data_IF_723490775885
#
_entry.id   IF_723490775885
#
_cell.length_a   1.000
_cell.length_b   1.000
_cell.length_c   1.000
_cell.angle_alpha   90.00
_cell.angle_beta   90.00
_cell.angle_gamma   90.00
#
_symmetry.space_group_name_H-M   'P 1'
#
loop_
_entity.id
_entity.type
_entity.pdbx_description
1 polymer ?
#
# COMPACT_ATOMS: atom_id res chain seq x y z
N UNK A 1 1.84 -29.67 8.48
CA UNK A 1 2.59 -28.77 8.74
C UNK A 1 2.66 -27.48 7.44
N UNK A 2 3.41 -27.70 6.48
CA UNK A 2 3.45 -26.45 5.24
C UNK A 2 2.46 -26.16 4.46
N UNK A 3 1.54 -27.64 3.99
CA UNK A 3 0.64 -27.63 3.25
C UNK A 3 -0.91 -26.83 4.50
N UNK A 4 -0.96 -27.50 5.32
CA UNK A 4 -1.58 -26.81 6.50
C UNK A 4 -1.90 -25.39 6.71
N UNK A 5 -0.53 -25.02 6.98
CA UNK A 5 -0.76 -23.22 6.79
C UNK A 5 -0.34 -22.28 5.61
N UNK A 6 -0.33 -23.07 4.60
CA UNK A 6 -0.95 -22.72 2.93
C UNK A 6 -2.32 -22.66 2.88
N UNK A 7 -3.17 -24.05 3.28
CA UNK A 7 -4.74 -23.67 2.98
C UNK A 7 -5.12 -22.45 4.59
N UNK A 8 -4.54 -22.24 5.08
CA UNK A 8 -5.07 -21.35 6.14
C UNK A 8 -5.04 -20.13 6.00
N UNK A 9 -3.69 -19.54 5.27
CA UNK A 9 -3.19 -18.49 4.71
C UNK A 9 -3.75 -17.45 3.33
N UNK A 10 -3.48 -19.23 2.37
CA UNK A 10 -3.56 -18.46 1.10
C UNK A 10 -5.19 -18.35 0.65
N UNK A 11 -5.88 -17.09 0.46
CA UNK A 11 -7.31 -17.78 -0.68
C UNK A 11 -7.73 -18.55 -1.21
N UNK A 12 -9.01 -19.19 -1.14
CA UNK A 12 -9.63 -19.51 -2.28
C UNK A 12 -9.79 -19.41 -3.72
N UNK A 13 -9.42 -19.90 -4.62
CA UNK A 13 -8.67 -21.02 -4.32
C UNK A 13 -6.96 -21.02 -4.74
N UNK A 14 -6.24 -20.14 -5.01
CA UNK A 14 -4.83 -19.93 -4.58
C UNK A 14 -3.94 -20.85 -3.75
N UNK A 15 -4.70 -21.16 -2.95
CA UNK A 15 -4.18 -22.48 -1.67
C UNK A 15 -4.39 -23.48 -2.63
N UNK A 16 -5.50 -24.08 -3.62
CA UNK A 16 -5.59 -25.41 -3.66
C UNK A 16 -4.50 -25.42 -5.26
N UNK A 17 -4.81 -24.80 -5.85
CA UNK A 17 -3.56 -24.83 -7.06
C UNK A 17 -2.33 -24.83 -6.74
N UNK A 18 -1.94 -24.03 -5.68
CA UNK A 18 -0.63 -24.17 -5.36
C UNK A 18 0.20 -25.48 -4.73
N UNK A 19 -0.81 -25.91 -4.13
CA UNK A 19 -0.92 -26.87 -3.15
C UNK A 19 -0.34 -28.06 -4.05
N UNK A 20 -1.68 -28.48 -5.29
CA UNK A 20 -1.33 -29.43 -6.36
C UNK A 20 -0.11 -29.13 -7.05
N UNK A 21 0.77 -27.83 -7.14
CA UNK A 21 1.56 -27.69 -8.02
C UNK A 21 2.89 -27.99 -7.36
N UNK A 22 2.61 -27.70 -6.39
CA UNK A 22 3.83 -28.04 -4.98
C UNK A 22 3.65 -29.62 -4.54
N UNK A 23 2.89 -30.49 -5.07
CA UNK A 23 2.82 -31.95 -4.79
C UNK A 23 3.66 -32.36 -5.94
N UNK A 24 3.03 -31.89 -7.34
CA UNK A 24 3.09 -32.00 -8.59
C UNK A 24 5.33 -32.34 -8.76
N UNK A 25 5.40 -30.94 -8.49
CA UNK A 25 7.13 -30.34 -8.17
C UNK A 25 7.58 -31.66 -7.54
N UNK A 26 7.08 -32.12 -6.49
CA UNK A 26 7.67 -33.03 -5.53
C UNK A 26 7.88 -34.55 -6.04
N UNK A 27 6.70 -34.97 -6.17
CA UNK A 27 6.63 -35.94 -7.09
C UNK A 27 7.50 -36.12 -8.07
N UNK A 28 7.06 -35.61 -9.05
CA UNK A 28 8.38 -35.08 -10.45
C UNK A 28 9.69 -34.87 -10.13
N UNK A 29 10.29 -35.87 -9.72
CA UNK A 29 11.76 -35.14 -9.05
C UNK A 29 12.83 -34.96 -10.35
N UNK A 30 12.24 -34.49 -11.50
CA UNK A 30 12.58 -34.21 -12.89
C UNK A 30 12.61 -32.38 -13.04
N UNK A 31 11.84 -31.82 -12.37
CA UNK A 31 11.67 -30.72 -11.85
C UNK A 31 12.60 -29.90 -11.87
N UNK A 32 13.51 -29.15 -12.40
CA UNK A 32 15.02 -28.20 -11.88
C UNK A 32 14.41 -27.00 -11.86
N UNK A 33 14.53 -27.08 -10.75
CA UNK A 33 14.23 -25.36 -9.46
C UNK A 33 14.88 -24.14 -10.27
N UNK A 34 14.59 -23.05 -10.78
CA UNK A 34 14.82 -21.46 -11.30
C UNK A 34 15.74 -21.14 -9.37
N UNK A 35 14.55 -21.51 -8.78
CA UNK A 35 15.16 -20.80 -7.58
C UNK A 35 16.26 -21.44 -7.09
N UNK A 36 17.35 -21.01 -6.46
CA UNK A 36 18.61 -21.46 -6.08
C UNK A 36 18.27 -22.21 -4.27
N UNK A 37 18.18 -23.82 -4.92
CA UNK A 37 17.53 -24.38 -3.36
C UNK A 37 18.44 -24.42 -2.20
N UNK A 38 19.62 -24.81 -2.60
CA UNK A 38 20.52 -24.88 -1.51
C UNK A 38 21.22 -23.25 -0.83
N UNK A 39 20.97 -22.20 -1.53
CA UNK A 39 21.14 -20.83 -0.45
C UNK A 39 19.73 -21.08 -0.01
N UNK A 40 18.39 -21.42 -0.62
CA UNK A 40 17.71 -21.33 -0.16
C UNK A 40 17.23 -21.84 1.48
N UNK A 41 17.74 -23.33 1.10
CA UNK A 41 18.05 -24.41 2.59
C UNK A 41 18.84 -23.71 3.74
N UNK A 42 20.23 -23.04 3.09
CA UNK A 42 20.60 -22.55 4.32
C UNK A 42 20.52 -21.32 4.56
N UNK A 43 19.36 -20.39 4.09
CA UNK A 43 19.16 -19.45 5.03
C UNK A 43 17.74 -19.85 5.57
N UNK A 44 16.77 -20.58 5.06
CA UNK A 44 15.87 -21.16 6.35
C UNK A 44 16.39 -21.66 7.35
N UNK A 45 17.44 -22.84 7.46
CA UNK A 45 18.12 -23.10 8.52
C UNK A 45 19.06 -22.44 9.52
N UNK A 46 19.64 -20.97 8.69
CA UNK A 46 20.52 -20.37 9.77
C UNK A 46 19.71 -19.14 10.32
N UNK A 47 18.88 -18.38 9.73
CA UNK A 47 18.50 -17.35 9.98
C UNK A 47 16.81 -17.06 9.84
N UNK A 48 16.52 -17.99 9.34
CA UNK A 48 15.13 -17.56 9.51
C UNK A 48 14.03 -18.69 10.76
N UNK A 49 14.33 -19.87 10.10
CA UNK A 49 14.13 -20.63 11.46
C UNK A 49 14.90 -21.20 12.46
N UNK A 50 16.23 -21.54 12.27
CA UNK A 50 16.93 -21.52 13.30
C UNK A 50 16.82 -22.84 13.98
N UNK A 51 16.30 -23.67 13.04
CA UNK A 51 16.36 -25.42 13.41
C UNK A 51 16.73 -26.22 12.24
N UNK A 52 17.30 -27.71 12.44
CA UNK A 52 17.25 -28.80 11.37
C UNK A 52 16.10 -28.86 10.84
N UNK A 53 15.66 -28.44 9.50
CA UNK A 53 14.69 -28.89 8.55
C UNK A 53 15.04 -30.19 7.36
N UNK A 54 14.24 -30.80 6.91
CA UNK A 54 14.15 -31.83 6.46
C UNK A 54 14.50 -30.86 4.55
N UNK A 55 15.61 -31.16 3.88
CA UNK A 55 15.42 -31.01 2.65
C UNK A 55 13.94 -31.39 1.35
N UNK A 56 13.65 -32.36 1.98
CA UNK A 56 12.17 -32.26 0.94
C UNK A 56 11.19 -31.15 1.46
N UNK A 57 11.17 -30.68 2.82
CA UNK A 57 9.99 -29.75 3.21
C UNK A 57 10.81 -28.11 2.57
N UNK A 58 12.38 -27.93 2.56
CA UNK A 58 12.73 -26.92 2.12
C UNK A 58 12.42 -26.66 0.04
N UNK A 59 12.46 -28.00 -0.35
CA UNK A 59 12.19 -28.48 -1.54
C UNK A 59 10.27 -28.29 -1.51
N UNK A 60 9.88 -28.47 -1.17
CA UNK A 60 8.82 -27.98 -1.12
C UNK A 60 8.04 -26.50 -1.23
N UNK A 61 8.75 -26.03 0.22
CA UNK A 61 8.47 -24.43 0.24
C UNK A 61 8.94 -23.53 -0.92
N UNK A 62 10.47 -24.43 -1.44
CA UNK A 62 10.57 -23.40 -2.97
C UNK A 62 9.84 -23.84 -4.39
N UNK A 63 8.74 -24.68 -4.15
CA UNK A 63 8.11 -25.15 -4.96
C UNK A 63 7.04 -24.04 -4.80
N UNK A 64 6.41 -23.69 -3.84
CA UNK A 64 5.15 -22.87 -3.46
C UNK A 64 6.08 -21.65 -4.02
N UNK A 65 6.93 -20.98 -3.59
CA UNK A 65 7.49 -19.58 -4.07
C UNK A 65 7.78 -19.45 -5.49
N UNK A 66 8.05 -20.75 -5.62
CA UNK A 66 8.44 -20.48 -7.49
C UNK A 66 7.13 -20.11 -8.41
N UNK A 67 6.09 -21.05 -7.68
CA UNK A 67 4.58 -21.18 -8.31
C UNK A 67 4.05 -19.09 -8.41
N UNK A 68 4.02 -18.89 -6.66
CA UNK A 68 3.77 -17.51 -6.45
C UNK A 68 4.54 -16.89 -7.28
N UNK A 69 5.75 -16.42 -7.51
CA UNK A 69 6.43 -15.79 -8.58
C UNK A 69 6.35 -15.87 -9.58
N UNK A 70 6.00 -17.26 -10.22
CA UNK A 70 5.48 -17.11 -11.40
C UNK A 70 4.05 -16.48 -11.82
N UNK A 71 3.42 -16.66 -10.66
CA UNK A 71 2.18 -16.13 -11.23
C UNK A 71 2.27 -14.60 -11.34
N UNK A 72 2.92 -14.08 -10.04
CA UNK A 72 2.98 -12.81 -10.35
C UNK A 72 3.34 -12.13 -11.06
N UNK A 73 4.33 -12.42 -11.97
CA UNK A 73 5.25 -12.05 -13.14
C UNK A 73 4.51 -12.48 -14.25
N UNK A 74 3.48 -13.63 -14.43
CA UNK A 74 2.78 -13.99 -15.35
C UNK A 74 1.30 -13.08 -15.62
N UNK A 75 0.86 -12.49 -14.63
CA UNK A 75 0.08 -11.50 -14.62
C UNK A 75 0.49 -10.07 -15.07
N UNK A 76 1.32 -9.89 -14.41
CA UNK A 76 2.48 -8.57 -14.68
C UNK A 76 2.39 -8.38 -16.23
N UNK A 77 3.21 -9.36 -16.80
CA UNK A 77 3.53 -9.83 -17.87
C UNK A 77 2.10 -9.70 -19.15
N UNK A 78 0.94 -9.83 -18.70
CA UNK A 78 -0.29 -9.87 -19.24
C UNK A 78 -0.37 -8.28 -18.97
N UNK A 79 -0.54 -7.92 -17.98
CA UNK A 79 -0.95 -6.72 -17.81
C UNK A 79 -0.72 -5.61 -18.50
N UNK A 80 1.19 -5.68 -18.93
CA UNK A 80 1.77 -4.87 -19.41
C UNK A 80 2.08 -4.66 -20.95
N UNK A 81 1.37 -6.11 -21.81
CA UNK A 81 0.85 -6.53 -22.83
C UNK A 81 -0.50 -6.03 -23.06
N UNK A 82 -1.42 -6.13 -22.49
CA UNK A 82 -2.30 -5.32 -22.99
C UNK A 82 -2.54 -3.75 -22.92
N UNK A 83 -1.58 -3.54 -21.84
CA UNK A 83 -1.55 -1.90 -22.20
C UNK A 83 0.03 -0.98 -23.24
N UNK A 84 0.55 -2.43 -23.44
CA UNK A 84 1.63 -1.95 -24.39
C UNK A 84 1.03 -1.97 -26.14
N UNK A 85 -0.16 -2.72 -25.88
CA UNK A 85 -0.91 -2.81 -27.11
C UNK A 85 -1.23 -1.23 -27.86
N UNK A 86 -1.51 -0.61 -26.62
CA UNK A 86 -1.65 0.80 -26.95
C UNK A 86 -0.62 2.22 -26.79
N UNK A 87 0.74 1.50 -26.65
CA UNK A 87 1.67 2.48 -26.35
C UNK A 87 3.19 2.34 -27.12
N UNK A 88 3.13 0.51 -27.42
CA UNK A 88 4.71 -0.26 -28.12
C UNK A 88 5.63 -0.53 -26.29
N UNK A 89 5.40 -0.13 -25.58
CA UNK A 89 6.21 -0.42 -24.86
C UNK A 89 6.48 -1.98 -24.11
N UNK A 90 7.43 -2.70 -24.47
CA UNK A 90 7.57 -3.56 -24.28
C UNK A 90 8.42 -4.46 -22.60
N UNK A 91 8.57 -3.90 -21.75
CA UNK A 91 9.68 -3.68 -20.82
C UNK A 91 8.44 -3.34 -19.11
N UNK A 92 8.83 -4.66 -18.60
CA UNK A 92 7.90 -4.63 -17.04
C UNK A 92 8.54 -3.29 -16.14
N UNK A 93 8.00 -2.94 -15.82
CA UNK A 93 8.47 -1.85 -14.51
C UNK A 93 8.15 -2.34 -13.24
N UNK A 94 8.97 -2.08 -12.23
CA UNK A 94 8.25 -2.12 -10.75
C UNK A 94 6.44 -1.46 -10.70
N UNK A 95 6.54 -0.84 -11.27
CA UNK A 95 4.84 0.05 -11.26
C UNK A 95 4.32 -0.81 -11.37
N UNK A 96 4.46 -1.29 -12.98
CA UNK A 96 3.61 -2.39 -13.60
C UNK A 96 3.11 -3.67 -12.86
N UNK A 97 4.27 -4.06 -11.96
CA UNK A 97 4.20 -5.13 -11.44
C UNK A 97 3.21 -4.66 -10.59
N UNK A 98 3.39 -3.83 -9.44
CA UNK A 98 2.35 -3.42 -8.52
C UNK A 98 1.14 -2.82 -8.73
N UNK A 99 0.86 -2.18 -10.02
CA UNK A 99 -0.35 -2.30 -10.38
C UNK A 99 -0.47 -3.05 -10.36
N UNK A 100 -0.46 -4.61 -11.76
CA UNK A 100 -1.25 -5.69 -11.71
C UNK A 100 -1.56 -6.10 -10.20
N UNK A 101 -0.70 -6.50 -9.28
CA UNK A 101 -0.77 -7.06 -8.02
C UNK A 101 -2.20 -6.55 -7.82
N UNK A 102 -2.35 -5.20 -7.47
CA UNK A 102 -3.38 -4.33 -6.84
C UNK A 102 -4.85 -4.80 -7.63
N UNK A 103 -4.58 -5.38 -8.78
CA UNK A 103 -6.15 -5.44 -9.78
C UNK A 103 -6.07 -6.72 -9.36
N UNK A 104 -5.62 -7.47 -8.85
CA UNK A 104 -6.15 -9.29 -8.61
C UNK A 104 -6.08 -9.00 -7.48
N UNK A 105 -7.39 -9.97 -6.88
CA UNK A 105 -8.43 -9.84 -5.61
C UNK A 105 -7.10 -10.61 -4.88
N UNK A 106 -6.77 -11.62 -5.59
CA UNK A 106 -5.75 -13.11 -4.69
C UNK A 106 -5.00 -12.31 -4.29
N UNK A 107 -3.97 -12.07 -4.94
CA UNK A 107 -3.34 -11.52 -4.26
C UNK A 107 -3.08 -10.03 -3.64
N UNK A 108 -4.03 -9.09 -3.50
CA UNK A 108 -4.20 -8.51 -2.44
C UNK A 108 -4.54 -8.86 -0.99
N UNK A 109 -5.56 -10.61 -1.12
CA UNK A 109 -6.00 -10.99 0.13
C UNK A 109 -4.48 -11.73 0.74
N UNK A 110 -3.97 -12.52 -0.36
CA UNK A 110 -2.47 -13.16 0.24
C UNK A 110 -1.45 -12.18 0.77
N UNK A 111 -1.25 -11.21 -0.13
CA UNK A 111 0.43 -10.06 0.33
C UNK A 111 -0.26 -9.42 1.12
N UNK A 112 -1.30 -8.82 1.53
CA UNK A 112 -1.84 -7.72 2.42
C UNK A 112 -2.89 -7.67 3.60
N UNK A 113 -3.24 -9.35 4.32
CA UNK A 113 -4.13 -9.71 4.77
C UNK A 113 -3.68 -9.70 6.65
N UNK A 114 -2.22 -9.43 6.46
CA UNK A 114 -1.13 -9.82 8.11
C UNK A 114 -0.11 -9.17 8.54
N UNK A 115 0.35 -8.42 7.25
CA UNK A 115 1.54 -7.64 7.58
C UNK A 115 1.05 -5.87 7.24
N UNK A 116 1.92 -5.09 8.31
CA UNK A 116 2.27 -3.76 7.60
C UNK A 116 2.16 -3.31 6.49
N UNK A 117 1.86 -4.39 5.90
CA UNK A 117 1.52 -4.23 4.00
C UNK A 117 -0.22 -3.94 3.89
N UNK A 118 -1.11 -4.62 4.55
CA UNK A 118 -2.37 -4.05 4.79
C UNK A 118 -2.34 -2.72 4.77
N UNK A 119 -2.03 -1.48 4.82
CA UNK A 119 -1.58 0.08 5.18
C UNK A 119 -0.99 0.09 3.95
N UNK A 120 -0.97 -0.69 2.68
CA UNK A 120 0.02 -0.32 1.56
C UNK A 120 -1.64 -1.17 0.68
N UNK A 121 -2.29 -1.66 0.61
CA UNK A 121 -2.89 -2.44 -0.22
C UNK A 121 -4.75 -1.52 0.05
N UNK A 122 -5.14 -1.38 1.08
CA UNK A 122 -5.77 -0.38 1.33
C UNK A 122 -5.87 1.29 1.26
N UNK A 123 -4.57 1.37 0.98
CA UNK A 123 -3.66 2.44 0.23
C UNK A 123 -3.83 2.38 -1.34
N UNK A 124 -3.87 1.32 -2.11
CA UNK A 124 -4.41 1.23 -3.50
C UNK A 124 -5.72 1.99 -4.08
N UNK A 125 -6.51 1.04 -3.22
CA UNK A 125 -8.25 1.81 -3.79
C UNK A 125 -8.38 3.05 -3.49
N UNK A 126 -8.00 3.89 -2.55
CA UNK A 126 -8.44 4.89 -1.86
C UNK A 126 -7.47 6.16 -2.50
N UNK A 127 -6.18 5.82 -2.69
CA UNK A 127 -5.25 7.22 -3.16
C UNK A 127 -4.42 7.21 -4.01
N UNK A 128 -4.06 7.61 -5.35
CA UNK A 128 -3.85 8.81 -5.78
C UNK A 128 -3.79 10.29 -4.68
N UNK A 129 -2.72 9.51 -3.63
CA UNK A 129 -2.68 10.99 -2.40
C UNK A 129 -1.72 10.48 -1.32
N UNK A 130 -1.82 8.75 -0.59
CA UNK A 130 -1.19 9.29 0.60
C UNK A 130 -0.11 7.71 0.83
N UNK A 131 0.79 8.17 0.80
CA UNK A 131 2.35 7.44 1.10
C UNK A 131 3.06 6.77 2.68
N UNK A 132 1.77 7.74 3.47
CA UNK A 132 2.33 7.69 4.75
C UNK A 132 2.10 6.87 6.16
N UNK A 133 1.73 6.28 6.52
CA UNK A 133 1.28 5.78 7.96
C UNK A 133 1.87 4.68 8.40
N UNK A 134 2.85 4.09 7.06
CA UNK A 134 3.60 2.70 7.51
C UNK A 134 5.45 2.58 8.24
N UNK A 135 5.58 3.87 8.19
CA UNK A 135 6.91 4.59 8.53
C UNK A 135 7.10 5.06 10.34
N UNK A 136 6.29 4.61 11.17
CA UNK A 136 5.96 5.24 12.60
C UNK A 136 7.35 4.59 13.80
N UNK A 137 8.15 2.94 12.87
CA UNK A 137 9.27 2.77 13.50
C UNK A 137 10.54 3.28 13.63
N UNK A 138 10.60 4.87 14.74
CA UNK A 138 11.58 5.65 14.47
C UNK A 138 12.03 6.76 13.54
N UNK A 139 10.97 7.81 12.95
CA UNK A 139 10.94 9.21 12.81
C UNK A 139 11.33 9.97 13.63
N UNK A 140 11.91 11.57 13.33
CA UNK A 140 12.78 12.15 14.29
C UNK A 140 11.07 12.88 14.41
N UNK A 141 11.25 13.99 15.75
CA UNK A 141 10.18 14.85 15.60
C UNK A 141 9.87 16.01 14.18
N UNK A 142 11.21 16.67 13.90
CA UNK A 142 11.03 17.26 12.42
C UNK A 142 10.30 15.98 11.15
N UNK A 143 10.80 14.96 11.15
CA UNK A 143 10.14 14.38 10.27
C UNK A 143 8.75 13.77 10.56
N UNK A 144 8.27 13.76 11.54
CA UNK A 144 6.97 14.03 11.98
C UNK A 144 5.96 15.26 11.48
N UNK A 145 6.90 16.60 11.80
CA UNK A 145 6.37 17.55 11.38
C UNK A 145 6.19 17.83 10.14
N UNK A 146 7.12 17.41 9.45
CA UNK A 146 7.35 17.32 7.95
C UNK A 146 5.98 16.38 6.98
N UNK A 147 5.96 15.40 7.75
CA UNK A 147 4.71 14.08 6.86
C UNK A 147 3.26 15.08 7.60
N UNK A 148 3.15 15.18 8.41
CA UNK A 148 2.26 16.47 9.01
C UNK A 148 1.58 17.40 8.03
N UNK A 149 2.70 18.15 7.78
CA UNK A 149 2.59 19.37 6.93
C UNK A 149 1.89 18.89 5.30
N UNK A 150 2.65 17.58 4.45
CA UNK A 150 2.30 16.60 3.58
C UNK A 150 1.05 16.57 3.69
N UNK A 151 0.26 15.34 4.79
CA UNK A 151 -0.94 15.48 4.82
C UNK A 151 -1.84 16.36 4.85
N UNK A 152 -1.75 17.47 5.78
CA UNK A 152 -2.26 18.99 5.99
C UNK A 152 -2.83 19.24 4.31
N UNK A 153 -1.68 19.07 3.44
CA UNK A 153 -2.11 19.93 2.27
C UNK A 153 -2.15 18.88 1.32
N UNK A 154 -2.66 17.73 1.45
CA UNK A 154 -3.37 16.99 0.95
C UNK A 154 -4.56 16.72 1.97
N UNK A 155 -4.80 16.72 2.47
CA UNK A 155 -6.08 17.30 2.77
C UNK A 155 -6.57 18.44 2.77
N UNK A 156 -6.35 19.51 2.50
CA UNK A 156 -6.38 20.55 1.81
C UNK A 156 -7.02 20.32 0.35
N UNK A 157 -6.41 19.59 -0.22
CA UNK A 157 -6.59 19.23 -1.73
C UNK A 157 -8.22 18.79 -1.94
N UNK A 158 -8.51 17.78 -0.99
CA UNK A 158 -9.55 16.63 -0.96
C UNK A 158 -10.75 18.22 -0.51
N UNK A 159 -10.78 18.77 0.29
CA UNK A 159 -11.56 19.90 1.07
C UNK A 159 -11.49 20.43 -0.14
N UNK A 160 -10.60 21.23 -1.05
CA UNK A 160 -11.36 22.13 -2.31
C UNK A 160 -11.66 21.23 -3.35
N UNK A 161 -11.73 20.13 -3.62
CA UNK A 161 -12.12 19.37 -4.58
C UNK A 161 -13.57 19.22 -3.86
N UNK A 162 -13.88 18.91 -2.55
CA UNK A 162 -15.51 18.73 -1.79
C UNK A 162 -16.28 19.99 -2.16
N UNK A 163 -15.68 21.13 -1.59
CA UNK A 163 -16.05 22.47 -1.79
C UNK A 163 -16.77 22.97 -3.41
N UNK A 164 -15.41 23.19 -4.00
CA UNK A 164 -15.13 23.95 -5.61
C UNK A 164 -16.53 23.40 -6.58
N UNK A 165 -15.56 21.83 -6.53
CA UNK A 165 -15.85 20.61 -7.31
C UNK A 165 -17.51 19.79 -6.86
N UNK A 166 -18.26 19.80 -6.03
CA UNK A 166 -19.19 18.98 -5.29
C UNK A 166 -19.86 19.91 -4.65
N UNK A 167 -19.76 20.75 -3.50
CA UNK A 167 -20.67 21.44 -3.33
C UNK A 167 -21.00 22.97 -4.12
N UNK A 168 -19.88 23.21 -5.06
CA UNK A 168 -20.69 24.86 -5.91
C UNK A 168 -21.80 24.08 -6.99
N UNK A 169 -21.25 22.55 -7.38
CA UNK A 169 -22.37 22.12 -8.33
C UNK A 169 -23.66 21.67 -7.78
N UNK A 170 -23.52 20.98 -6.85
CA UNK A 170 -25.16 20.83 -5.94
C UNK A 170 -25.79 22.42 -5.79
N UNK A 171 -25.17 23.51 -5.19
CA UNK A 171 -25.57 24.32 -4.93
C UNK A 171 -26.51 25.10 -6.20
N UNK A 172 -26.10 24.95 -7.31
CA UNK A 172 -26.54 25.38 -8.83
C UNK A 172 -27.81 24.19 -8.72
N UNK A 173 -27.64 23.10 -8.62
CA UNK A 173 -28.28 21.76 -8.70
C UNK A 173 -29.56 22.34 -7.96
N UNK A 174 -29.58 22.55 -6.64
CA UNK A 174 -30.41 22.49 -5.92
C UNK A 174 -31.36 24.02 -5.68
N UNK A 175 -30.95 24.91 -6.20
CA UNK A 175 -31.44 26.73 -6.79
C UNK A 175 -30.99 27.14 -5.44
N UNK A 176 -29.68 26.46 -4.78
CA UNK A 176 -29.52 27.46 -3.28
C UNK A 176 -30.77 26.92 -1.74
N UNK A 177 -31.24 25.75 -2.22
CA UNK A 177 -31.93 25.45 -0.75
C UNK A 177 -30.58 25.14 0.00
N UNK A 178 -30.53 26.42 0.50
CA UNK A 178 -29.26 25.53 2.13
C UNK A 178 -29.80 25.31 2.69
N UNK A 179 -31.02 24.61 3.39
CA UNK A 179 -31.14 24.03 4.25
C UNK A 179 -30.57 22.46 3.94
N UNK A 180 -30.57 21.80 2.34
CA UNK A 180 -30.46 20.63 2.39
C UNK A 180 -28.67 20.73 2.03
N UNK A 181 -27.89 21.74 1.90
CA UNK A 181 -26.73 21.93 1.45
C UNK A 181 -25.91 21.53 2.91
N UNK A 182 -26.45 22.34 4.20
CA UNK A 182 -25.94 22.35 5.35
C UNK A 182 -26.24 21.36 6.15
N UNK A 183 -27.06 20.24 5.30
CA UNK A 183 -26.95 18.56 6.12
C UNK A 183 -26.27 17.80 5.30
N UNK A 184 -26.12 18.25 3.59
CA UNK A 184 -25.22 17.31 3.05
C UNK A 184 -23.34 17.26 3.47
N UNK A 185 -23.31 19.03 3.48
CA UNK A 185 -21.71 19.30 4.16
C UNK A 185 -21.19 20.13 5.16
N UNK A 186 -22.57 20.29 5.81
CA UNK A 186 -22.00 20.45 7.06
C UNK A 186 -21.41 21.86 7.23
N UNK A 187 -20.12 21.70 8.37
CA UNK A 187 -19.56 22.85 8.60
C UNK A 187 -18.12 22.91 7.77
N UNK A 188 -18.12 21.96 6.51
CA UNK A 188 -16.91 21.75 5.84
C UNK A 188 -16.16 23.26 5.44
N UNK A 189 -16.82 24.44 5.51
CA UNK A 189 -16.29 25.80 4.82
C UNK A 189 -15.77 26.24 6.23
N UNK A 190 -16.01 25.77 7.60
CA UNK A 190 -14.86 26.23 8.75
C UNK A 190 -14.08 25.10 9.06
N UNK A 191 -13.92 23.95 8.92
CA UNK A 191 -13.02 23.18 8.57
C UNK A 191 -11.96 23.51 7.58
N UNK A 192 -12.39 24.06 6.65
CA UNK A 192 -10.83 24.34 5.49
C UNK A 192 -10.46 25.49 5.78
N UNK A 193 -11.45 26.66 6.19
CA UNK A 193 -10.75 27.84 7.01
C UNK A 193 -9.83 27.34 7.98
N UNK A 194 -10.09 26.56 8.77
CA UNK A 194 -9.31 26.04 9.96
C UNK A 194 -8.19 25.31 9.64
N UNK A 195 -8.57 24.86 8.24
CA UNK A 195 -7.24 23.60 7.43
C UNK A 195 -6.13 24.69 7.39
N UNK A 196 -6.67 25.90 6.71
CA UNK A 196 -5.55 26.64 5.97
C UNK A 196 -4.70 27.58 7.13
N UNK A 197 -5.60 27.84 7.96
CA UNK A 197 -4.67 28.48 8.91
C UNK A 197 -4.06 27.73 9.97
N UNK A 198 -4.40 26.43 9.92
CA UNK A 198 -3.28 25.81 10.99
C UNK A 198 -2.03 25.35 9.90
N UNK A 199 -2.22 25.43 8.67
CA UNK A 199 -1.26 25.15 7.66
C UNK A 199 -0.13 26.35 7.80
N UNK A 200 -0.94 27.47 7.36
CA UNK A 200 0.36 28.15 7.25
C UNK A 200 0.70 28.70 8.81
N UNK A 201 0.36 28.62 9.78
CA UNK A 201 0.84 28.54 11.01
C UNK A 201 2.63 27.53 11.06
N UNK A 202 1.75 26.21 10.73
CA UNK A 202 2.98 25.13 10.81
C UNK A 202 3.85 25.44 9.25
N UNK A 203 3.66 26.15 8.33
CA UNK A 203 4.59 26.55 7.76
C UNK A 203 5.63 27.54 8.41
N UNK A 204 4.97 28.61 8.52
CA UNK A 204 6.08 29.63 9.06
C UNK A 204 6.41 29.02 10.44
N UNK A 205 5.91 28.50 11.16
CA UNK A 205 7.01 27.45 12.35
C UNK A 205 8.23 26.87 11.95
N UNK A 206 7.84 26.24 11.06
CA UNK A 206 9.01 25.23 10.15
C UNK A 206 9.72 25.87 9.42
N UNK A 207 9.80 27.22 9.07
CA UNK A 207 10.81 28.12 8.28
C UNK A 207 11.61 29.08 9.54
N UNK A 208 10.90 29.15 10.08
CA UNK A 208 11.88 30.04 11.25
C UNK A 208 12.19 28.86 12.36
N UNK A 209 12.19 27.54 11.98
CA UNK A 209 12.89 26.26 12.49
C UNK A 209 14.31 25.87 12.09
N UNK A 210 14.06 26.30 10.74
CA UNK A 210 15.65 25.67 9.75
C UNK A 210 16.80 26.27 9.95
N UNK A 211 17.30 26.95 11.03
CA UNK A 211 17.84 27.30 12.27
C UNK A 211 18.54 26.65 13.37
N UNK A 212 17.19 25.74 13.80
CA UNK A 212 17.43 24.78 14.66
C UNK A 212 17.07 23.39 14.81
N UNK A 213 17.46 22.25 15.16
CA UNK A 213 17.36 21.48 15.23
C UNK A 213 16.06 20.52 15.40
N UNK A 214 14.93 21.14 16.08
CA UNK A 214 13.83 20.94 16.96
C UNK A 214 12.33 22.14 16.19
N UNK A 215 11.68 22.19 15.47
CA UNK A 215 10.79 22.69 15.14
C UNK A 215 9.92 23.18 16.22
N UNK A 216 9.72 24.21 16.68
CA UNK A 216 8.71 24.72 17.90
C UNK A 216 7.29 24.55 17.62
N UNK A 217 6.90 23.69 17.30
CA UNK A 217 5.21 23.60 16.82
C UNK A 217 3.84 23.71 17.63
N UNK A 218 4.52 23.41 18.54
CA UNK A 218 3.76 23.25 19.61
C UNK A 218 2.50 24.34 19.48
N UNK A 219 3.03 25.81 19.94
CA UNK A 219 2.04 27.29 19.85
C UNK A 219 1.50 27.04 18.89
N UNK A 220 1.56 26.63 17.75
CA UNK A 220 0.86 26.96 16.83
C UNK A 220 -0.78 25.69 16.91
N UNK A 221 -0.34 25.15 17.81
CA UNK A 221 -1.70 24.30 18.71
C UNK A 221 -2.59 24.97 19.92
N UNK A 222 -1.59 25.53 20.32
CA UNK A 222 -1.89 26.66 21.75
C UNK A 222 -3.01 27.80 21.09
N UNK A 223 -2.61 28.64 20.02
CA UNK A 223 -3.45 29.92 19.54
C UNK A 223 -4.77 29.09 19.22
N UNK A 224 -5.67 30.09 20.13
CA UNK A 224 -6.96 29.98 19.53
C UNK A 224 -7.48 30.23 18.05
N UNK A 225 -7.43 29.30 17.28
CA UNK A 225 -8.14 29.15 16.22
C UNK A 225 -9.80 29.63 16.32
#
# INVERSE_FOLDING_TARGET
DVEERVARTFPTPLDQWTLTDAREATTTRRRKMLLPMDKIHQLLHKEVLQFKIDVSVTFFMTAILEFVSTDILRLSGIFVKKISQKSGYRVITTRDIKTAMCADKLLIDMFYQDSELAGAAAFNASTLGVERRGRRASLSYGELVRDLLADERSFLRDLNLIIRVFKDELEKILEGDNRAISLIFGNIVDIYELTVMLLGNLEDAMEIAQDSPTPYVGSCFEGRF
#
